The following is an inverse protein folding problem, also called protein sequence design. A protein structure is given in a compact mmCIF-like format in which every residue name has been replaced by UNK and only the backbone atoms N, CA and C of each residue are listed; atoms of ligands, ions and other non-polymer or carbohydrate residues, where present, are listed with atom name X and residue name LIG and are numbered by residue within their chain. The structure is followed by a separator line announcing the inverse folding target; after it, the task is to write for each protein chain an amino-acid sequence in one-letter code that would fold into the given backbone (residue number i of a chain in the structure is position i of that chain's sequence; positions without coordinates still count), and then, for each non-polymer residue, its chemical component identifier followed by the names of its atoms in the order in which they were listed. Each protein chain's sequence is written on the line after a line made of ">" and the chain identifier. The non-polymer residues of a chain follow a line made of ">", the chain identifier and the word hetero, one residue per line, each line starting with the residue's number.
data_IF_973118261952
#
_entry.id   IF_973118261952
#
_cell.length_a   1.000
_cell.length_b   1.000
_cell.length_c   1.000
_cell.angle_alpha   90.00
_cell.angle_beta   90.00
_cell.angle_gamma   90.00
#
_symmetry.space_group_name_H-M   'P 1'
#
loop_
_entity.id
_entity.type
_entity.pdbx_description
1 polymer ?
#
# COMPACT_ATOMS: atom_id res chain seq x y z
N UNK A 1 -16.61 -11.37 -5.37
CA UNK A 1 -15.50 -11.54 -5.22
C UNK A 1 -14.36 -11.33 -5.86
N UNK A 2 -13.42 -10.25 -5.68
CA UNK A 2 -11.99 -10.20 -6.48
C UNK A 2 -11.13 -11.75 -6.90
N UNK A 3 -11.53 -12.11 -7.92
CA UNK A 3 -10.35 -13.44 -8.24
C UNK A 3 -8.62 -12.96 -7.93
N UNK A 4 -8.07 -13.31 -6.75
CA UNK A 4 -6.93 -13.30 -6.56
C UNK A 4 -5.65 -13.64 -8.20
N UNK A 5 -6.20 -14.80 -8.68
CA UNK A 5 -5.01 -14.58 -9.57
C UNK A 5 -5.08 -13.89 -11.16
N UNK A 6 -6.39 -13.75 -11.04
CA UNK A 6 -6.21 -12.56 -11.91
C UNK A 6 -5.89 -11.47 -11.79
N UNK A 7 -5.10 -10.46 -10.71
CA UNK A 7 -5.02 -9.47 -10.45
C UNK A 7 -3.44 -9.70 -9.52
N UNK A 8 -2.64 -10.89 -9.41
CA UNK A 8 -1.80 -10.94 -9.37
C UNK A 8 -0.44 -10.45 -9.70
N UNK A 9 -0.30 -10.15 -10.88
CA UNK A 9 0.92 -9.76 -11.68
C UNK A 9 0.53 -8.51 -10.87
N UNK A 10 -0.44 -7.71 -11.07
CA UNK A 10 -0.63 -6.18 -10.86
C UNK A 10 0.07 -5.88 -9.31
N UNK A 11 -0.98 -6.76 -8.44
CA UNK A 11 -0.13 -6.65 -7.04
C UNK A 11 1.27 -6.92 -6.65
N UNK A 12 1.94 -7.84 -7.41
CA UNK A 12 3.24 -8.05 -7.42
C UNK A 12 4.02 -6.71 -7.67
N UNK A 13 3.59 -6.06 -8.79
CA UNK A 13 4.12 -5.19 -9.49
C UNK A 13 4.01 -3.57 -8.26
N UNK A 14 2.85 -3.48 -7.52
CA UNK A 14 2.51 -2.53 -6.95
C UNK A 14 3.13 -2.28 -5.45
N UNK A 15 3.44 -4.01 -4.81
CA UNK A 15 4.25 -4.20 -3.75
C UNK A 15 5.68 -3.90 -3.84
N UNK A 16 5.78 -4.19 -5.29
CA UNK A 16 7.62 -4.04 -5.84
C UNK A 16 8.25 -2.09 -5.87
N UNK A 17 7.26 -1.65 -6.41
CA UNK A 17 7.25 -0.52 -6.78
C UNK A 17 6.49 0.52 -5.69
N UNK A 18 5.99 0.10 -5.00
CA UNK A 18 6.03 0.65 -3.51
C UNK A 18 6.92 0.21 -2.79
N UNK A 19 7.69 -0.81 -2.59
CA UNK A 19 9.18 -1.11 -1.72
C UNK A 19 10.17 -0.31 -2.25
N UNK A 20 10.67 -0.14 -3.79
CA UNK A 20 11.70 0.54 -4.15
C UNK A 20 11.38 1.89 -3.93
N UNK A 21 10.21 2.56 -4.28
CA UNK A 21 9.45 4.13 -4.02
C UNK A 21 9.85 4.59 -2.55
N UNK A 22 9.66 3.84 -1.79
CA UNK A 22 9.82 4.21 -0.12
C UNK A 22 11.64 4.00 0.11
N UNK A 23 12.37 2.79 -0.01
CA UNK A 23 13.65 3.07 -0.11
C UNK A 23 14.23 4.30 -1.05
N UNK A 24 13.78 4.77 -1.94
CA UNK A 24 14.51 5.93 -2.53
C UNK A 24 14.05 7.09 -1.67
N UNK A 25 13.00 7.10 -1.03
CA UNK A 25 12.21 8.18 -0.44
C UNK A 25 13.12 8.38 0.94
N UNK A 26 13.30 7.25 1.28
CA UNK A 26 13.80 6.99 2.12
C UNK A 26 15.67 7.25 2.74
N UNK A 27 16.40 7.16 1.52
CA UNK A 27 17.76 7.57 0.94
C UNK A 27 17.04 9.24 0.28
N UNK A 28 16.75 9.88 -0.10
CA UNK A 28 16.40 11.69 -0.08
C UNK A 28 16.33 11.75 1.27
N UNK A 29 15.84 11.65 1.77
CA UNK A 29 15.46 11.98 3.36
C UNK A 29 17.00 11.71 4.32
N UNK A 30 17.84 10.82 3.87
CA UNK A 30 18.54 10.54 4.96
C UNK A 30 19.56 12.12 4.72
N UNK A 31 19.63 12.58 6.08
CA UNK A 31 20.63 13.46 6.35
C UNK A 31 19.51 15.06 6.81
N UNK A 32 18.69 15.01 6.13
CA UNK A 32 17.29 15.99 6.34
C UNK A 32 16.79 15.95 7.78
N UNK A 33 16.31 16.89 8.29
CA UNK A 33 15.34 16.88 9.34
C UNK A 33 14.15 16.51 9.59
N UNK A 34 14.08 15.39 10.14
CA UNK A 34 12.50 14.68 10.20
C UNK A 34 11.40 15.39 11.05
N UNK A 35 11.15 16.85 9.48
CA UNK A 35 9.98 17.69 10.34
C UNK A 35 8.60 17.13 9.77
N UNK A 36 7.97 17.14 10.78
CA UNK A 36 6.17 17.07 10.86
C UNK A 36 5.45 18.38 9.91
N UNK A 37 4.63 17.90 9.10
CA UNK A 37 3.96 18.64 8.24
C UNK A 37 2.51 18.50 8.85
N UNK A 38 1.35 19.45 9.44
CA UNK A 38 0.56 19.52 9.57
C UNK A 38 -0.01 17.41 10.26
N UNK A 39 1.12 17.78 11.14
CA UNK A 39 1.12 16.42 12.82
C UNK A 39 1.86 15.03 12.06
N UNK A 40 2.03 14.96 10.54
CA UNK A 40 2.62 13.73 9.27
C UNK A 40 3.95 13.31 9.46
N UNK A 41 4.76 12.97 10.20
CA UNK A 41 6.12 12.69 9.67
C UNK A 41 6.54 12.49 8.36
N UNK A 42 7.76 12.55 7.83
CA UNK A 42 7.81 12.16 6.45
C UNK A 42 7.38 10.69 6.03
N UNK A 43 7.36 9.94 6.93
CA UNK A 43 7.02 8.09 6.37
C UNK A 43 5.90 8.38 6.09
N UNK A 44 4.71 8.49 7.01
CA UNK A 44 3.29 9.05 7.38
C UNK A 44 2.82 9.75 5.73
N UNK A 45 3.50 11.09 5.61
CA UNK A 45 3.28 11.63 4.28
C UNK A 45 3.32 10.67 2.88
N UNK A 46 4.60 9.74 3.02
CA UNK A 46 4.54 9.04 1.76
C UNK A 46 3.61 7.87 1.73
N UNK A 47 3.13 7.14 2.82
CA UNK A 47 2.23 6.20 2.45
C UNK A 47 0.39 6.67 2.17
N UNK A 48 0.29 7.76 2.96
CA UNK A 48 -0.80 9.17 2.52
C UNK A 48 -0.72 9.36 1.20
N UNK A 49 0.60 9.85 0.60
CA UNK A 49 0.51 10.11 -1.20
C UNK A 49 0.08 8.97 -2.18
N UNK A 50 0.94 7.97 -1.32
CA UNK A 50 0.83 6.47 -2.04
C UNK A 50 -0.88 6.14 -2.17
N UNK A 51 -1.91 6.10 -0.64
CA UNK A 51 -2.98 6.06 -1.08
C UNK A 51 -3.80 6.92 -2.05
N UNK A 52 -3.30 7.89 -1.97
CA UNK A 52 -4.32 9.07 -2.60
C UNK A 52 -3.90 8.88 -4.20
N UNK A 53 -3.36 8.09 -4.53
CA UNK A 53 -2.58 7.46 -6.11
C UNK A 53 -3.73 6.72 -6.36
N UNK A 54 -4.86 6.03 -5.38
CA UNK A 54 -5.41 5.28 -5.53
C UNK A 54 -6.85 5.74 -5.08
N UNK A 55 -7.36 6.47 -4.68
CA UNK A 55 -8.36 6.90 -4.04
C UNK A 55 -9.59 7.64 -5.55
N UNK A 56 -10.47 6.14 -5.45
CA UNK A 56 -11.52 6.64 -6.42
C UNK A 56 -12.94 6.40 -5.57
N UNK A 57 -13.81 7.06 -6.46
CA UNK A 57 -15.24 6.36 -6.14
C UNK A 57 -16.26 5.67 -6.92
N UNK A 58 -16.38 4.29 -7.10
CA UNK A 58 -17.13 3.49 -8.56
C UNK A 58 -18.13 3.27 -7.68
N UNK A 59 -18.76 3.43 -8.86
CA UNK A 59 -20.42 3.00 -8.78
C UNK A 59 -20.38 1.29 -8.55
N UNK A 60 -21.54 0.47 -7.77
CA UNK A 60 -21.25 -0.66 -7.54
C UNK A 60 -21.15 -1.79 -8.65
N UNK A 61 -22.16 -0.93 -9.20
CA UNK A 61 -22.04 -1.87 -10.80
C UNK A 61 -20.84 -1.77 -11.21
N UNK A 62 -19.96 -0.76 -11.85
CA UNK A 62 -18.98 -0.50 -12.00
C UNK A 62 -17.68 -1.28 -11.26
N UNK A 63 -18.05 -1.06 -10.27
CA UNK A 63 -17.32 -2.06 -9.38
C UNK A 63 -16.94 -3.48 -9.10
N UNK A 64 -18.00 -4.21 -9.63
CA UNK A 64 -18.67 -5.24 -9.77
C UNK A 64 -18.07 -6.23 -10.85
N UNK A 65 -18.18 -5.03 -11.94
CA UNK A 65 -17.59 -5.46 -13.33
C UNK A 65 -15.83 -5.46 -13.11
N UNK A 66 -15.29 -4.34 -12.21
CA UNK A 66 -14.03 -4.24 -12.59
C UNK A 66 -13.83 -5.92 -11.49
N UNK A 67 -13.91 -5.64 -10.98
CA UNK A 67 -13.61 -7.06 -9.60
C UNK A 67 -13.47 -8.55 -10.50
N UNK A 68 -14.29 -8.55 -11.73
CA UNK A 68 -14.40 -10.05 -12.66
C UNK A 68 -13.85 -9.70 -13.65
N UNK A 69 -13.78 -8.80 -13.67
CA UNK A 69 -13.03 -9.13 -15.65
C UNK A 69 -11.60 -8.07 -15.54
N UNK A 70 -11.46 -7.56 -14.68
CA UNK A 70 -10.27 -6.72 -14.72
C UNK A 70 -9.04 -7.17 -14.23
N UNK A 71 -7.67 -6.78 -14.94
CA UNK A 71 -6.74 -7.76 -13.96
C UNK A 71 -5.86 -6.36 -13.08
N UNK A 72 -6.13 -5.24 -13.12
CA UNK A 72 -6.54 -4.12 -11.96
C UNK A 72 -7.52 -4.22 -10.89
N UNK A 73 -6.65 -4.73 -9.56
CA UNK A 73 -7.42 -4.77 -8.73
C UNK A 73 -8.36 -3.08 -8.01
N UNK A 74 -9.35 -3.04 -7.37
CA UNK A 74 -9.95 -1.64 -7.08
C UNK A 74 -9.20 -1.20 -6.30
N UNK A 75 -8.84 -0.19 -6.66
CA UNK A 75 -8.43 1.17 -5.71
C UNK A 75 -7.97 0.54 -4.06
N UNK A 76 -9.03 0.57 -3.41
CA UNK A 76 -8.69 0.19 -2.00
C UNK A 76 -8.11 -1.12 -1.73
N UNK A 77 -8.41 -1.95 -2.73
CA UNK A 77 -7.42 -3.22 -2.97
C UNK A 77 -6.30 -2.93 -2.66
N UNK A 78 -5.65 -2.49 -3.81
CA UNK A 78 -4.91 -1.89 -4.34
C UNK A 78 -3.57 -1.41 -2.70
N UNK A 79 -3.93 -0.54 -2.74
CA UNK A 79 -3.55 0.47 -1.19
C UNK A 79 -3.72 -0.61 -0.30
N UNK A 80 -4.73 -1.36 0.63
CA UNK A 80 -4.78 -2.37 1.17
C UNK A 80 -3.80 -3.37 1.29
N UNK A 81 -3.86 -4.18 0.08
CA UNK A 81 -3.16 -5.43 -0.27
C UNK A 81 -1.70 -5.11 -0.49
N UNK A 82 -1.32 -3.89 -0.66
CA UNK A 82 0.36 -3.74 -0.40
C UNK A 82 0.71 -3.19 0.74
N UNK A 83 0.12 -1.98 1.42
CA UNK A 83 0.27 -1.16 2.50
C UNK A 83 0.79 -2.90 3.81
N UNK A 84 -0.11 -3.71 3.71
CA UNK A 84 -0.62 -4.89 4.57
C UNK A 84 0.67 -5.75 4.64
N UNK A 85 1.74 -5.84 3.48
CA UNK A 85 2.62 -6.58 3.30
C UNK A 85 4.01 -5.75 3.55
N UNK A 86 3.69 -4.04 3.99
CA UNK A 86 5.23 -4.10 3.85
C UNK A 86 5.31 -3.12 6.21
N UNK A 87 6.12 -4.36 6.46
CA UNK A 87 6.07 -3.52 7.60
C UNK A 87 6.69 -2.06 8.10
N UNK A 88 7.62 -1.31 7.29
CA UNK A 88 7.56 0.34 7.60
C UNK A 88 6.03 0.97 7.74
N UNK A 89 5.21 0.39 6.99
CA UNK A 89 3.97 0.97 7.17
C UNK A 89 2.89 0.83 8.55
N UNK A 90 3.44 -0.03 9.19
CA UNK A 90 3.06 -0.72 10.75
C UNK A 90 3.98 0.05 11.43
N UNK A 91 4.68 0.27 11.23
CA UNK A 91 5.84 0.99 12.05
C UNK A 91 5.76 2.51 12.05
N UNK A 92 5.31 3.18 11.01
CA UNK A 92 5.30 4.86 10.87
C UNK A 92 3.90 4.94 11.50
N UNK A 93 2.91 4.20 11.16
CA UNK A 93 1.34 4.44 11.96
C UNK A 93 1.08 3.68 13.76
N UNK A 94 2.08 2.74 14.08
CA UNK A 94 2.25 2.73 15.34
C UNK A 94 1.13 1.84 15.25
N UNK A 95 1.21 0.54 14.18
CA UNK A 95 -0.32 -0.11 14.53
C UNK A 95 0.84 -1.62 15.41
N UNK A 96 -0.04 -2.01 16.11
CA UNK A 96 -0.55 -3.09 16.84
C UNK A 96 -0.10 -4.65 16.18
N UNK A 97 0.70 -5.54 16.29
CA UNK A 97 0.93 -6.61 15.66
C UNK A 97 -0.53 -7.82 15.47
N UNK A 98 -1.69 -7.52 15.95
CA UNK A 98 -2.66 -7.92 15.96
C UNK A 98 -3.59 -6.69 14.88
N UNK A 99 -2.94 -5.65 14.45
CA UNK A 99 -4.27 -4.79 13.34
C UNK A 99 -4.64 -5.76 12.18
N UNK A 100 -5.64 -4.88 11.55
CA UNK A 100 -5.95 -5.71 10.14
C UNK A 100 -5.18 -5.26 8.99
N UNK A 101 -4.73 -3.84 9.34
CA UNK A 101 -3.59 -3.80 8.15
C UNK A 101 -2.18 -4.42 8.61
N UNK A 102 -1.93 -5.29 9.50
CA UNK A 102 -0.31 -5.64 9.76
C UNK A 102 -0.63 -7.21 9.69
N UNK A 103 -0.15 -8.00 8.33
CA UNK A 103 0.14 -9.25 8.50
C UNK A 103 1.46 -10.11 8.66
N UNK A 104 0.95 -11.22 9.92
CA UNK A 104 2.20 -12.12 10.60
C UNK A 104 3.36 -12.19 9.36
N UNK A 105 4.79 -12.11 9.53
CA UNK A 105 5.66 -12.32 9.24
C UNK A 105 5.69 -13.91 8.22
N UNK A 106 5.13 -14.54 8.73
CA UNK A 106 5.31 -15.84 7.76
C UNK A 106 4.13 -15.85 6.80
N UNK A 107 3.52 -14.63 6.81
CA UNK A 107 2.47 -14.96 5.65
C UNK A 107 2.61 -13.45 4.65
N UNK A 108 3.77 -12.83 5.13
CA UNK A 108 3.72 -11.50 4.09
C UNK A 108 4.37 -12.00 2.67
N UNK A 109 3.70 -11.35 1.45
CA UNK A 109 4.36 -11.47 0.81
C UNK A 109 5.62 -10.34 0.29
N UNK A 110 6.62 -10.70 -0.08
CA UNK A 110 8.10 -10.06 -0.70
C UNK A 110 8.16 -10.19 -1.84
N UNK A 111 8.55 -9.16 -2.32
CA UNK A 111 9.33 -9.42 -3.82
C UNK A 111 10.69 -8.87 -4.18
N UNK A 112 11.36 -8.40 -3.08
CA UNK A 112 12.84 -8.07 -3.02
C UNK A 112 13.32 -8.62 -1.92
#
# INVERSE_FOLDING_TARGET
>A
MQEGALVLGEAIADLGGATIALWAFERAQAGKPHTKIQGFSPELRFFLAYATVWAENNRPEAARVQANSDVHALGRKRVTGTLLNMPPFATAWYCPLRAKMVRPASQRCKVW
#
